data_IF_493329060568
#
_entry.id   IF_493329060568
#
_cell.length_a   1.000
_cell.length_b   1.000
_cell.length_c   1.000
_cell.angle_alpha   90.00
_cell.angle_beta   90.00
_cell.angle_gamma   90.00
#
_symmetry.space_group_name_H-M   'P 1'
#
loop_
_entity.id
_entity.type
_entity.pdbx_description
1 polymer ?
#
# COMPACT_ATOMS: atom_id res chain seq x y z
N UNK A 1 -16.11 -5.31 -20.10
CA UNK A 1 -14.98 -4.22 -20.49
C UNK A 1 -15.01 -3.35 -18.87
N UNK A 2 -13.58 -3.44 -18.34
CA UNK A 2 -13.04 -2.64 -17.37
C UNK A 2 -13.34 -1.12 -17.66
N UNK A 3 -13.67 -0.01 -16.75
CA UNK A 3 -14.09 1.15 -16.60
C UNK A 3 -13.17 1.92 -16.56
N UNK A 4 -12.77 2.92 -17.08
CA UNK A 4 -11.54 3.98 -16.60
C UNK A 4 -11.18 4.43 -15.47
N UNK A 5 -11.90 4.49 -14.66
CA UNK A 5 -11.72 4.19 -13.18
C UNK A 5 -10.90 3.19 -12.96
N UNK A 6 -11.28 2.15 -12.97
CA UNK A 6 -10.70 0.69 -12.46
C UNK A 6 -9.16 0.66 -13.35
N UNK A 7 -9.19 1.44 -14.72
CA UNK A 7 -7.97 0.97 -14.67
C UNK A 7 -6.68 2.03 -14.47
N UNK A 8 -7.32 3.35 -14.44
CA UNK A 8 -6.74 4.39 -13.17
C UNK A 8 -6.35 4.00 -11.81
N UNK A 9 -6.68 3.09 -11.44
CA UNK A 9 -7.04 2.21 -10.03
C UNK A 9 -6.04 0.87 -9.93
N UNK A 10 -6.03 0.28 -10.48
CA UNK A 10 -5.81 -0.86 -10.57
C UNK A 10 -4.84 -1.64 -11.55
N UNK A 11 -3.65 -2.64 -11.39
CA UNK A 11 -2.79 -3.15 -12.16
C UNK A 11 -3.09 -3.87 -13.12
N UNK A 12 -3.19 -4.06 -14.23
CA UNK A 12 -3.03 -4.87 -15.42
C UNK A 12 -3.07 -6.36 -15.23
N UNK A 13 -2.84 -6.55 -13.83
CA UNK A 13 -2.41 -7.64 -13.59
C UNK A 13 -3.22 -8.45 -12.26
N UNK A 14 -3.39 -9.62 -11.57
CA UNK A 14 -4.31 -10.18 -11.03
C UNK A 14 -3.45 -9.71 -9.88
N UNK A 15 -4.19 -9.71 -8.42
CA UNK A 15 -3.58 -9.90 -7.37
C UNK A 15 -2.69 -11.28 -6.95
N UNK A 16 -2.10 -10.80 -6.43
CA UNK A 16 -0.60 -11.91 -6.17
C UNK A 16 -1.01 -12.63 -4.65
N UNK A 17 -0.07 -13.42 -4.31
CA UNK A 17 0.35 -13.96 -2.62
C UNK A 17 0.78 -13.01 -2.04
N UNK A 18 1.92 -12.43 -2.16
CA UNK A 18 2.50 -11.09 -1.44
C UNK A 18 1.15 -9.95 -1.26
N UNK A 19 0.39 -9.84 -2.23
CA UNK A 19 -0.53 -8.88 -1.59
C UNK A 19 -1.70 -9.36 -1.20
N UNK A 20 -1.77 -10.30 -0.85
CA UNK A 20 -2.93 -10.90 0.11
C UNK A 20 -1.96 -11.25 1.36
N UNK A 21 -0.50 -11.50 1.64
CA UNK A 21 0.19 -11.64 2.79
C UNK A 21 0.45 -9.86 3.31
N UNK A 22 0.32 -8.96 2.69
CA UNK A 22 0.37 -7.46 2.61
C UNK A 22 -1.08 -7.11 3.20
N UNK A 23 -2.09 -8.02 3.18
CA UNK A 23 -3.67 -7.08 4.27
C UNK A 23 -3.31 -7.93 5.32
N UNK A 24 -2.26 -8.88 5.79
CA UNK A 24 -2.22 -9.68 7.12
C UNK A 24 -1.57 -8.81 8.31
N UNK A 25 -0.23 -8.36 7.26
CA UNK A 25 0.67 -7.54 7.69
C UNK A 25 0.29 -6.38 8.44
N UNK A 26 -0.60 -5.60 7.37
CA UNK A 26 -1.32 -4.27 7.69
C UNK A 26 -2.33 -4.37 8.61
N UNK A 27 -3.15 -5.71 9.14
CA UNK A 27 -4.10 -5.66 9.93
C UNK A 27 -3.60 -5.85 11.20
N UNK A 28 -2.53 -6.53 11.28
CA UNK A 28 -1.56 -6.86 12.78
C UNK A 28 -1.20 -5.71 12.86
N UNK A 29 -0.39 -4.90 12.46
CA UNK A 29 0.13 -3.48 12.50
C UNK A 29 -1.00 -2.88 12.96
N UNK A 30 -2.18 -2.35 12.14
CA UNK A 30 -3.10 -1.77 12.79
C UNK A 30 -3.44 -2.29 14.02
N UNK A 31 -3.91 -3.46 14.48
CA UNK A 31 -4.37 -3.88 15.69
C UNK A 31 -3.52 -3.71 16.39
N UNK A 32 -1.81 -3.48 16.70
CA UNK A 32 -0.76 -3.45 17.18
C UNK A 32 -0.99 -1.57 17.65
N UNK A 33 -1.59 -1.33 17.12
CA UNK A 33 -1.45 0.10 17.24
C UNK A 33 -3.01 0.73 18.06
N UNK A 34 -3.65 -0.47 18.11
CA UNK A 34 -4.73 0.13 18.59
C UNK A 34 -5.06 0.71 20.01
N UNK A 35 -3.95 0.05 21.22
CA UNK A 35 -3.90 0.12 22.33
C UNK A 35 -3.56 2.03 22.85
N UNK A 36 -3.52 2.76 21.69
CA UNK A 36 -2.72 4.47 21.67
C UNK A 36 -4.60 4.70 21.71
N UNK A 37 -5.31 5.48 22.66
CA UNK A 37 -6.75 5.43 22.36
C UNK A 37 -6.74 7.21 22.51
N UNK A 38 -6.32 7.69 21.53
CA UNK A 38 -6.13 9.25 21.30
C UNK A 38 -5.78 8.81 19.70
N UNK A 39 -6.32 8.38 18.60
CA UNK A 39 -5.87 8.39 17.46
C UNK A 39 -7.14 9.88 17.08
N UNK A 40 -6.36 10.53 15.91
CA UNK A 40 -6.46 11.60 15.38
C UNK A 40 -7.22 11.11 14.45
N UNK A 41 -8.48 11.11 14.33
CA UNK A 41 -9.39 10.58 13.15
C UNK A 41 -9.25 11.02 11.84
N UNK A 42 -9.22 12.62 12.45
CA UNK A 42 -8.50 13.73 10.80
C UNK A 42 -7.14 13.17 10.04
N UNK A 43 -5.79 12.65 11.26
CA UNK A 43 -4.93 11.91 10.23
C UNK A 43 -5.37 10.56 9.86
N UNK A 44 -5.97 10.07 10.18
CA UNK A 44 -6.60 8.72 9.72
C UNK A 44 -7.36 9.50 8.23
N UNK A 45 -7.76 9.93 8.17
CA UNK A 45 -8.40 10.21 6.59
C UNK A 45 -7.56 10.35 5.76
N UNK A 46 -6.43 11.45 6.71
CA UNK A 46 -5.82 12.15 5.73
C UNK A 46 -4.57 10.76 4.87
N UNK A 47 -4.31 9.98 5.74
CA UNK A 47 -3.12 9.22 5.45
C UNK A 47 -3.96 7.71 4.41
N UNK A 48 -5.66 7.71 4.99
CA UNK A 48 -5.57 6.84 4.09
C UNK A 48 -6.69 7.39 2.85
N UNK A 49 -6.37 8.80 2.24
CA UNK A 49 -6.37 9.48 1.38
C UNK A 49 -5.46 9.16 0.44
N UNK A 50 -4.08 9.79 1.01
CA UNK A 50 -2.86 9.78 0.44
C UNK A 50 -2.40 7.94 0.10
N UNK A 51 -2.46 7.13 0.66
CA UNK A 51 -2.74 5.91 0.47
C UNK A 51 -3.34 5.76 -0.54
N UNK A 52 -4.49 5.81 -1.37
CA UNK A 52 -5.57 5.83 -2.39
C UNK A 52 -5.22 6.08 -3.52
N UNK A 53 -4.32 7.77 -3.05
CA UNK A 53 -3.93 8.49 -4.65
C UNK A 53 -2.37 7.58 -5.10
N UNK A 54 -1.85 7.39 -3.56
CA UNK A 54 -0.40 6.66 -3.83
C UNK A 54 -0.29 5.28 -4.59
N UNK A 55 -1.14 4.76 -3.81
CA UNK A 55 -1.21 3.02 -4.19
C UNK A 55 -2.18 3.04 -6.06
N UNK A 56 -3.43 4.02 -6.28
CA UNK A 56 -3.74 3.90 -7.20
C UNK A 56 -3.61 5.09 -8.29
N UNK A 57 -3.75 6.22 -8.46
CA UNK A 57 -3.61 6.96 -9.91
C UNK A 57 -2.12 7.41 -9.77
N UNK A 58 -1.42 7.37 -8.43
CA UNK A 58 0.07 7.99 -8.90
C UNK A 58 0.80 6.89 -9.28
N UNK A 59 0.46 5.66 -8.79
CA UNK A 59 1.23 4.32 -9.23
C UNK A 59 1.16 4.33 -10.29
N UNK A 60 -0.09 4.41 -11.55
CA UNK A 60 -0.32 3.41 -12.39
C UNK A 60 0.03 5.08 -13.34
N UNK A 61 0.01 6.22 -13.33
CA UNK A 61 0.35 7.04 -13.73
C UNK A 61 1.86 6.88 -14.82
N UNK A 62 2.28 7.75 -15.76
CA UNK A 62 3.67 7.51 -16.53
C UNK A 62 5.08 7.51 -15.68
N UNK A 63 4.61 8.57 -14.54
CA UNK A 63 5.85 9.24 -13.55
C UNK A 63 5.96 7.96 -12.61
N UNK A 64 4.78 7.51 -12.01
CA UNK A 64 5.17 6.40 -10.90
C UNK A 64 5.85 5.27 -11.79
N UNK A 65 5.53 4.24 -12.87
CA UNK A 65 5.61 3.47 -13.68
C UNK A 65 7.28 3.90 -13.84
N UNK A 66 7.96 4.93 -14.03
CA UNK A 66 8.98 5.59 -14.09
C UNK A 66 9.98 5.40 -12.99
N UNK A 67 9.43 5.64 -11.77
CA UNK A 67 10.02 5.80 -10.93
C UNK A 67 10.24 4.34 -10.27
N UNK A 68 9.11 3.58 -10.57
CA UNK A 68 9.55 2.29 -9.92
C UNK A 68 10.34 1.07 -10.77
N UNK A 69 10.17 1.77 -12.06
CA UNK A 69 11.29 1.21 -12.95
C UNK A 69 12.80 1.51 -12.48
N UNK A 70 12.82 2.92 -12.06
CA UNK A 70 14.41 3.13 -11.39
C UNK A 70 14.13 2.78 -10.14
N UNK A 71 13.58 2.51 -9.25
CA UNK A 71 14.06 2.15 -8.47
C UNK A 71 14.13 0.67 -7.76
N UNK A 72 13.84 -0.50 -8.91
CA UNK A 72 14.11 -1.85 -9.72
C UNK A 72 15.30 -2.00 -10.23
N UNK A 73 15.69 -0.93 -11.13
CA UNK A 73 16.91 -0.93 -11.56
C UNK A 73 18.36 -0.73 -10.73
N UNK A 74 18.00 -0.06 -9.65
CA UNK A 74 19.50 0.72 -9.06
C UNK A 74 19.87 -0.53 -8.19
N UNK A 75 19.41 -1.86 -7.89
CA UNK A 75 20.06 -2.71 -7.51
C UNK A 75 19.62 -2.67 -6.13
N UNK A 76 19.99 -3.75 -4.99
CA UNK A 76 19.91 -3.45 -3.55
C UNK A 76 20.78 -2.33 -2.70
N UNK A 77 21.50 -2.32 -3.10
CA UNK A 77 22.30 -1.16 -2.23
C UNK A 77 21.84 0.28 -2.17
N UNK A 78 21.48 0.57 -4.14
CA UNK A 78 20.50 1.85 -3.97
C UNK A 78 19.49 1.68 -3.68
N UNK A 79 18.64 0.52 -3.44
CA UNK A 79 17.25 0.89 -2.79
C UNK A 79 17.73 1.13 -0.71
N UNK A 80 18.54 0.46 -0.34
CA UNK A 80 19.17 0.67 0.86
C UNK A 80 19.36 2.42 1.35
N UNK A 81 19.82 2.45 0.45
CA UNK A 81 20.41 4.28 0.21
C UNK A 81 19.27 5.32 0.24
N UNK A 82 17.90 4.74 -0.82
CA UNK A 82 17.07 5.68 -1.21
C UNK A 82 15.77 5.40 0.28
N UNK A 83 15.79 3.98 0.70
CA UNK A 83 14.74 3.94 1.88
C UNK A 83 15.67 4.65 3.42
N UNK A 84 16.80 4.45 3.81
CA UNK A 84 17.42 5.31 4.24
C UNK A 84 17.34 6.49 4.41
N UNK A 85 16.97 7.30 3.42
CA UNK A 85 17.03 8.79 2.98
C UNK A 85 15.47 8.90 3.74
N UNK A 86 14.46 8.47 3.37
CA UNK A 86 13.14 8.69 3.84
C UNK A 86 12.86 7.84 5.35
N UNK A 87 13.74 7.34 5.82
CA UNK A 87 13.35 6.67 7.26
C UNK A 87 13.55 7.26 7.89
N UNK A 88 14.70 8.51 7.80
CA UNK A 88 15.40 9.41 8.65
C UNK A 88 14.20 10.77 9.19
N UNK A 89 13.36 11.09 8.12
CA UNK A 89 12.68 12.06 8.71
C UNK A 89 11.18 11.44 8.93
N UNK A 90 11.05 10.36 8.47
CA UNK A 90 9.91 9.26 9.26
C UNK A 90 9.66 8.89 10.43
N UNK A 91 11.03 8.81 10.95
CA UNK A 91 11.08 8.67 12.45
C UNK A 91 10.50 9.85 12.91
N UNK A 92 11.50 11.18 12.82
CA UNK A 92 11.54 12.54 13.01
C UNK A 92 10.31 12.80 13.62
N UNK A 93 8.77 12.67 12.28
CA UNK A 93 7.73 12.46 12.48
C UNK A 93 7.37 11.87 13.23
N UNK A 94 7.91 10.86 13.33
CA UNK A 94 7.51 9.45 14.75
C UNK A 94 7.38 10.04 16.19
N UNK A 95 8.45 10.30 16.10
CA UNK A 95 8.99 11.14 17.54
C UNK A 95 8.64 12.16 18.06
N UNK A 96 8.16 13.28 17.12
CA UNK A 96 7.72 14.47 17.31
C UNK A 96 6.36 14.94 17.40
N UNK A 97 5.77 14.38 16.69
CA UNK A 97 4.41 14.15 15.98
C UNK A 97 3.73 12.84 16.21
N UNK A 98 3.70 11.64 17.53
CA UNK A 98 2.99 10.42 17.62
C UNK A 98 2.00 10.18 17.25
N UNK A 99 1.41 11.94 17.45
CA UNK A 99 -0.46 11.32 17.29
C UNK A 99 -0.81 11.50 15.33
N UNK A 100 -0.11 12.47 15.22
CA UNK A 100 -0.37 12.64 13.52
C UNK A 100 0.49 11.18 12.95
N UNK A 101 1.74 10.78 13.29
CA UNK A 101 2.19 9.85 12.90
C UNK A 101 1.47 8.58 12.84
N UNK A 102 1.33 7.84 14.43
CA UNK A 102 -0.40 6.93 14.27
C UNK A 102 -1.04 7.11 12.97
N UNK A 103 -1.57 8.42 13.74
CA UNK A 103 -3.24 8.55 12.59
C UNK A 103 -2.78 8.23 10.92
N UNK A 104 -2.03 8.81 9.88
CA UNK A 104 -1.80 8.63 8.96
C UNK A 104 -0.97 7.33 8.49
N UNK A 105 -0.55 6.76 9.78
CA UNK A 105 -0.17 5.04 9.35
C UNK A 105 -1.32 4.15 9.40
N UNK A 106 -1.93 4.29 10.06
CA UNK A 106 -3.35 3.64 10.48
C UNK A 106 -4.29 3.87 9.28
N UNK A 107 -4.13 5.50 8.82
CA UNK A 107 -4.93 5.73 7.10
C UNK A 107 -4.24 5.15 6.07
N UNK A 108 -3.18 5.11 5.75
CA UNK A 108 -2.39 4.37 4.42
C UNK A 108 -2.39 2.81 4.93
N UNK A 109 -2.16 2.68 6.00
CA UNK A 109 -2.20 0.84 6.37
C UNK A 109 -3.71 0.08 5.75
N UNK A 110 -4.84 0.84 6.19
CA UNK A 110 -6.03 0.31 6.01
C UNK A 110 -6.41 0.24 4.41
N UNK A 111 -5.57 1.36 3.45
CA UNK A 111 -6.03 1.00 2.06
C UNK A 111 -5.54 -0.40 1.32
N UNK A 112 -4.59 -0.99 2.38
CA UNK A 112 -4.00 -2.18 1.61
C UNK A 112 -5.24 -3.22 1.63
N UNK A 113 -6.02 -3.41 2.74
CA UNK A 113 -7.39 -4.34 2.45
C UNK A 113 -8.16 -4.22 1.42
N UNK A 114 -8.48 -2.90 1.37
CA UNK A 114 -9.52 -2.26 0.79
C UNK A 114 -9.43 -2.91 -0.49
N UNK A 115 -7.65 -2.09 -1.05
CA UNK A 115 -6.93 -2.21 -2.14
C UNK A 115 -6.79 -3.24 -3.17
N UNK A 116 -6.46 -4.74 -2.15
CA UNK A 116 -6.31 -5.80 -2.45
C UNK A 116 -8.03 -6.38 -2.93
N UNK A 117 -9.00 -5.94 -2.14
CA UNK A 117 -10.54 -7.04 -2.03
C UNK A 117 -10.81 -6.50 -3.31
N UNK A 118 -10.66 -5.02 -3.27
CA UNK A 118 -11.30 -3.88 -5.14
C UNK A 118 -10.63 -4.97 -6.19
N UNK A 119 -8.87 -4.71 -6.39
CA UNK A 119 -8.63 -5.46 -7.31
C UNK A 119 -8.87 -7.33 -7.41
N UNK A 120 -9.25 -7.79 -6.63
CA UNK A 120 -9.94 -9.14 -6.45
C UNK A 120 -11.32 -9.31 -7.10
N UNK A 121 -11.92 -8.24 -6.77
CA UNK A 121 -12.78 -8.22 -7.52
C UNK A 121 -13.02 -7.71 -9.13
N UNK A 122 -12.24 -7.00 -9.33
CA UNK A 122 -12.32 -6.50 -10.59
C UNK A 122 -10.80 -7.60 -11.62
N UNK A 123 -10.30 -8.21 -10.88
CA UNK A 123 -9.43 -9.33 -11.67
C UNK A 123 -10.13 -10.38 -11.94
N UNK A 124 -11.25 -11.29 -10.47
CA UNK A 124 -12.20 -12.07 -10.35
C UNK A 124 -11.03 -13.19 -10.54
N UNK A 125 -9.60 -13.18 -9.95
CA UNK A 125 -8.88 -14.52 -10.11
C UNK A 125 -7.32 -13.54 -9.23
N UNK A 126 -6.70 -14.98 -8.49
CA UNK A 126 -5.61 -14.46 -7.63
C UNK A 126 -4.07 -15.57 -8.41
N UNK A 127 -3.59 -14.59 -8.72
CA UNK A 127 -2.40 -15.01 -9.30
C UNK A 127 -1.65 -16.29 -8.70
N UNK A 128 -1.14 -17.28 -9.30
CA UNK A 128 -0.55 -18.43 -8.30
C UNK A 128 -1.53 -19.47 -7.64
N UNK A 129 -3.06 -19.04 -7.51
CA UNK A 129 -3.93 -19.91 -7.38
C UNK A 129 -4.72 -20.73 -7.87
N UNK A 130 -4.49 -21.23 -9.26
CA UNK A 130 -4.57 -22.04 -9.91
C UNK A 130 -4.90 -23.35 -8.95
N UNK A 131 -6.13 -23.94 -9.07
CA UNK A 131 -5.99 -25.45 -8.84
C UNK A 131 -6.14 -26.36 -9.43
N UNK A 132 -4.93 -27.17 -10.00
CA UNK A 132 -5.03 -27.69 -10.75
C UNK A 132 -6.29 -28.85 -11.07
N UNK A 133 -6.77 -29.02 -12.35
CA UNK A 133 -8.28 -29.74 -11.77
C UNK A 133 -7.43 -31.41 -11.66
N UNK A 134 -8.25 -32.17 -10.69
CA UNK A 134 -8.21 -32.87 -9.81
C UNK A 134 -7.82 -34.26 -10.85
N UNK A 135 -7.17 -34.99 -11.21
CA UNK A 135 -7.35 -36.16 -12.05
C UNK A 135 -8.39 -37.62 -11.92
#
# INVERSE_FOLDING_TARGET
>A
MRSLVSRAMFPDRPPTKSDVLMIFVAIILILSAFPLGDAAWEWIVVGFVLGLIGMGPVAQSPIGKEIGATFQAIGVAGRIVVMSILIVPTIAVAVTLPRMFVGLSIGILAVFPLYVVGHLIVAGEIDGWRVDPKP
#
